data_IF_213349943707
#
_entry.id   IF_213349943707
#
_cell.length_a   1.000
_cell.length_b   1.000
_cell.length_c   1.000
_cell.angle_alpha   90.00
_cell.angle_beta   90.00
_cell.angle_gamma   90.00
#
_symmetry.space_group_name_H-M   'P 1'
#
loop_
_entity.id
_entity.type
_entity.pdbx_description
1 polymer ?
#
# COMPACT_ATOMS: atom_id res chain seq x y z
N UNK A 1 -9.67 9.60 -33.91
CA UNK A 1 -10.72 8.99 -32.77
C UNK A 1 -9.82 7.85 -31.63
N UNK A 2 -8.91 7.82 -32.17
CA UNK A 2 -7.85 7.03 -30.88
C UNK A 2 -7.09 7.69 -29.64
N UNK A 3 -7.57 9.08 -30.05
CA UNK A 3 -6.51 9.76 -28.70
C UNK A 3 -7.26 9.14 -27.79
N UNK A 4 -8.27 8.85 -27.02
CA UNK A 4 -8.27 7.86 -26.01
C UNK A 4 -7.15 6.92 -25.27
N UNK A 5 -6.99 6.13 -26.71
CA UNK A 5 -6.31 5.26 -26.36
C UNK A 5 -4.80 5.42 -26.14
N UNK A 6 -4.61 6.62 -26.20
CA UNK A 6 -3.64 7.08 -25.57
C UNK A 6 -3.20 6.67 -24.27
N UNK A 7 -2.34 5.93 -24.02
CA UNK A 7 -1.89 5.62 -22.54
C UNK A 7 -1.35 6.52 -21.35
N UNK A 8 -1.94 6.81 -20.58
CA UNK A 8 -1.41 7.99 -19.53
C UNK A 8 -0.03 8.02 -19.60
N UNK A 9 0.32 9.51 -19.69
CA UNK A 9 1.47 9.92 -19.67
C UNK A 9 2.51 9.35 -17.95
N UNK A 10 3.37 8.72 -18.23
CA UNK A 10 4.33 8.75 -17.08
C UNK A 10 3.92 8.08 -15.48
N UNK A 11 2.75 7.83 -15.93
CA UNK A 11 2.62 7.04 -14.39
C UNK A 11 3.17 5.70 -14.80
N UNK A 12 4.38 5.42 -13.85
CA UNK A 12 5.01 3.95 -13.92
C UNK A 12 3.96 3.00 -13.31
N UNK A 13 3.92 1.61 -13.33
CA UNK A 13 2.98 0.83 -12.71
C UNK A 13 3.35 0.91 -11.45
N UNK A 14 4.90 0.92 -10.85
CA UNK A 14 5.76 0.47 -9.46
C UNK A 14 4.87 2.18 -9.05
N UNK A 15 4.88 3.18 -9.46
CA UNK A 15 4.36 4.66 -8.58
C UNK A 15 3.00 4.30 -8.14
N UNK A 16 1.99 4.35 -9.34
CA UNK A 16 0.31 3.76 -8.94
C UNK A 16 0.57 3.13 -7.96
N UNK A 17 1.05 1.79 -7.78
CA UNK A 17 1.19 0.72 -6.86
C UNK A 17 1.30 0.99 -5.54
N UNK A 18 1.97 2.10 -5.39
CA UNK A 18 3.01 2.79 -4.27
C UNK A 18 1.82 3.75 -3.70
N UNK A 19 1.35 4.34 -4.53
CA UNK A 19 0.18 5.69 -3.82
C UNK A 19 -1.39 4.60 -3.94
N UNK A 20 -1.13 3.60 -4.35
CA UNK A 20 -2.16 2.47 -3.99
C UNK A 20 -2.61 2.01 -2.58
N UNK A 21 -1.08 1.42 -2.18
CA UNK A 21 -0.95 1.03 -1.21
C UNK A 21 -1.20 2.09 0.10
N UNK A 22 -0.65 3.23 -0.15
CA UNK A 22 -0.33 4.05 0.82
C UNK A 22 -1.68 4.04 1.38
N UNK A 23 -2.42 4.58 0.03
CA UNK A 23 -4.62 5.16 0.59
C UNK A 23 -5.02 3.30 1.00
N UNK A 24 -4.56 1.87 0.78
CA UNK A 24 -5.06 0.89 1.35
C UNK A 24 -4.81 0.83 3.00
N UNK A 25 -3.62 1.47 3.51
CA UNK A 25 -3.01 1.29 4.72
C UNK A 25 -3.58 2.64 5.34
N UNK A 26 -3.96 3.81 4.67
CA UNK A 26 -4.35 4.93 5.46
C UNK A 26 -6.27 4.31 5.98
N UNK A 27 -6.27 3.82 5.31
CA UNK A 27 -8.01 3.48 5.61
C UNK A 27 -8.09 2.27 6.21
N UNK A 28 -7.78 1.18 5.85
CA UNK A 28 -7.17 -0.13 6.19
C UNK A 28 -6.88 -0.75 7.02
N UNK A 29 -4.90 -0.16 7.73
CA UNK A 29 -4.20 -0.44 8.52
C UNK A 29 -4.29 -0.61 9.59
N UNK A 30 -3.90 -1.52 10.26
CA UNK A 30 -2.80 -2.35 10.08
C UNK A 30 -2.91 -3.16 9.01
N UNK A 31 -2.49 -3.61 8.03
CA UNK A 31 -2.51 -4.78 6.90
C UNK A 31 -1.44 -5.38 6.73
N UNK A 32 -1.57 -6.87 5.91
CA UNK A 32 -0.47 -7.25 5.64
C UNK A 32 -0.27 -7.40 4.38
N UNK A 33 0.69 -7.43 3.19
CA UNK A 33 0.68 -6.98 2.12
C UNK A 33 0.16 -8.02 0.72
N UNK A 34 -0.40 -9.35 1.81
CA UNK A 34 -0.99 -10.90 1.38
C UNK A 34 -2.46 -10.02 1.24
N UNK A 35 -2.89 -9.11 2.50
CA UNK A 35 -4.35 -8.44 2.14
C UNK A 35 -4.82 -7.43 1.02
N UNK A 36 -3.32 -6.74 0.89
CA UNK A 36 -3.36 -5.81 0.19
C UNK A 36 -3.49 -6.07 -1.22
N UNK A 37 -2.66 -7.41 -1.67
CA UNK A 37 -2.76 -7.92 -2.82
C UNK A 37 -3.86 -8.59 -3.17
N UNK A 38 -5.22 -8.91 -2.27
CA UNK A 38 -6.09 -9.48 -2.51
C UNK A 38 -7.17 -8.49 -2.47
N UNK A 39 -6.98 -7.18 -2.18
CA UNK A 39 -7.94 -6.43 -2.63
C UNK A 39 -7.75 -5.69 -3.72
N UNK A 40 -6.31 -5.48 -4.17
CA UNK A 40 -5.93 -4.79 -4.98
C UNK A 40 -5.93 -5.81 -6.36
N UNK A 41 -6.34 -6.90 -5.98
CA UNK A 41 -6.12 -7.98 -7.49
C UNK A 41 -5.01 -7.76 -7.96
N UNK A 42 -3.51 -8.21 -7.21
CA UNK A 42 -2.54 -8.12 -7.54
C UNK A 42 -1.78 -9.23 -7.05
N UNK A 43 -0.77 -9.78 -7.82
CA UNK A 43 0.27 -10.99 -6.98
C UNK A 43 0.81 -10.81 -5.83
N UNK A 44 1.02 -11.97 -5.15
CA UNK A 44 1.16 -10.94 -3.22
C UNK A 44 2.41 -10.43 -3.45
N UNK A 45 3.39 -11.31 -4.57
CA UNK A 45 4.76 -10.75 -4.79
C UNK A 45 4.99 -9.30 -5.52
N UNK A 46 4.30 -8.74 -6.16
CA UNK A 46 3.84 -7.46 -6.30
C UNK A 46 3.48 -6.60 -5.01
N UNK A 47 2.75 -7.01 -4.24
CA UNK A 47 1.98 -6.55 -2.69
C UNK A 47 3.55 -6.44 -2.38
N UNK A 48 3.99 -7.22 -1.70
CA UNK A 48 5.10 -7.57 -1.15
C UNK A 48 6.43 -6.50 -1.70
N UNK A 49 6.71 -6.18 -3.05
CA UNK A 49 7.49 -5.67 -3.21
C UNK A 49 7.42 -4.36 -3.18
N UNK A 50 5.98 -3.90 -3.37
CA UNK A 50 5.39 -1.94 -3.06
C UNK A 50 5.81 -1.90 -1.51
N UNK A 51 5.57 -2.63 -0.32
CA UNK A 51 5.82 -2.67 0.46
C UNK A 51 7.08 -2.65 1.02
N UNK A 52 7.87 -2.70 0.37
CA UNK A 52 9.48 -3.30 0.57
C UNK A 52 10.01 -1.80 -0.03
N UNK A 53 9.22 -1.13 -1.64
CA UNK A 53 9.78 0.24 -1.65
C UNK A 53 8.89 0.99 -0.85
N UNK A 54 8.00 1.08 0.17
CA UNK A 54 7.49 2.20 1.20
C UNK A 54 8.44 1.89 2.17
N UNK A 55 9.44 0.65 2.76
CA UNK A 55 10.11 0.69 3.65
C UNK A 55 9.68 1.55 4.99
N UNK A 56 10.69 3.11 5.02
CA UNK A 56 10.29 3.46 6.55
C UNK A 56 9.23 4.42 6.51
N UNK A 57 8.34 4.41 4.85
CA UNK A 57 7.67 4.54 5.61
C UNK A 57 5.96 3.83 5.88
N UNK A 58 6.41 2.72 6.41
CA UNK A 58 5.61 1.77 7.40
C UNK A 58 6.44 1.19 8.64
N UNK A 59 5.54 1.13 9.07
CA UNK A 59 5.88 0.71 10.43
C UNK A 59 5.59 -0.24 11.00
N UNK A 60 6.14 -1.56 11.64
CA UNK A 60 5.29 -2.78 12.20
C UNK A 60 4.17 -2.66 13.35
N UNK A 61 3.46 -3.26 13.05
CA UNK A 61 2.17 -3.28 14.21
C UNK A 61 2.47 -5.06 14.41
N UNK A 62 2.06 -5.42 14.98
CA UNK A 62 1.55 -6.99 16.23
C UNK A 62 0.20 -7.07 16.46
N UNK A 63 -0.21 -7.21 16.29
CA UNK A 63 -1.79 -7.56 15.92
C UNK A 63 -2.19 -8.92 16.40
N UNK A 64 -3.71 -9.28 16.79
CA UNK A 64 -3.66 -11.03 17.45
C UNK A 64 -3.69 -11.84 16.33
N UNK A 65 -3.99 -11.38 15.21
CA UNK A 65 -3.39 -12.68 14.10
C UNK A 65 -2.07 -12.31 13.55
N UNK A 66 -1.34 -12.00 13.89
CA UNK A 66 -0.01 -11.74 13.43
C UNK A 66 0.43 -10.07 13.20
N UNK A 67 1.82 -10.13 12.30
CA UNK A 67 2.49 -8.89 12.16
C UNK A 67 1.61 -8.61 11.09
N UNK A 68 1.55 -6.87 10.96
CA UNK A 68 1.20 -5.88 9.94
C UNK A 68 1.37 -5.00 9.99
N UNK A 69 1.54 -4.04 9.04
CA UNK A 69 2.01 -3.00 8.44
C UNK A 69 1.01 -1.92 8.77
N UNK A 70 1.25 -0.58 9.05
CA UNK A 70 0.84 0.69 9.46
C UNK A 70 1.88 1.77 8.45
N UNK A 71 1.05 3.01 7.85
CA UNK A 71 1.61 4.48 7.53
C UNK A 71 2.59 4.74 8.54
N UNK A 72 3.83 4.87 8.61
CA UNK A 72 4.76 6.26 9.93
C UNK A 72 3.71 6.91 10.19
N UNK A 73 3.22 7.64 8.82
CA UNK A 73 2.86 8.77 9.36
C UNK A 73 1.44 8.62 10.02
N UNK A 74 0.74 7.79 9.80
CA UNK A 74 -0.64 7.43 11.05
C UNK A 74 -0.20 7.15 12.31
N UNK A 75 1.09 6.96 12.65
CA UNK A 75 1.11 6.67 13.59
C UNK A 75 0.74 8.00 15.12
N UNK A 76 0.95 8.88 14.83
CA UNK A 76 0.81 10.18 15.27
C UNK A 76 -0.60 9.91 15.52
N UNK A 77 -1.63 10.00 14.68
CA UNK A 77 -2.99 10.09 14.77
C UNK A 77 -3.58 9.18 15.64
N UNK A 78 -2.95 7.56 15.34
CA UNK A 78 -3.30 6.49 16.41
C UNK A 78 -2.83 6.57 18.16
N UNK A 79 -2.07 7.54 18.07
CA UNK A 79 -1.39 7.41 19.22
C UNK A 79 -2.49 9.12 20.25
N UNK A 80 -2.63 9.64 19.40
CA UNK A 80 -3.83 10.88 19.72
C UNK A 80 -4.72 10.51 21.00
N UNK A 81 -4.66 10.28 22.11
CA UNK A 81 -5.74 10.03 22.98
C UNK A 81 -7.35 10.49 22.65
#
# INVERSE_FOLDING_TARGET
PEVWMVPPPAVEPLHARLELARRYLHVFGPATADAFARWAGIAAREAQGAFAHLGRDLLPVRTPTGDAWMLAADEAAVRVP
#
